data_IF_163013820684
#
_entry.id   IF_163013820684
#
_cell.length_a   1.000
_cell.length_b   1.000
_cell.length_c   1.000
_cell.angle_alpha   90.00
_cell.angle_beta   90.00
_cell.angle_gamma   90.00
#
_symmetry.space_group_name_H-M   'P 1'
#
loop_
_entity.id
_entity.type
_entity.pdbx_description
1 polymer ?
#
# COMPACT_ATOMS: atom_id res chain seq x y z
N UNK A 1 -21.45 -1.30 -11.51
CA UNK A 1 -19.71 -1.25 -11.77
C UNK A 1 -18.90 -1.16 -10.39
N UNK A 2 -18.56 -1.54 -10.24
CA UNK A 2 -17.86 -2.15 -8.64
C UNK A 2 -16.29 -2.62 -8.61
N UNK A 3 -15.61 -2.99 -10.05
CA UNK A 3 -14.54 -3.55 -9.87
C UNK A 3 -13.10 -2.47 -9.39
N UNK A 4 -13.10 -1.24 -9.67
CA UNK A 4 -12.48 -0.05 -9.49
C UNK A 4 -12.18 -0.36 -7.75
N UNK A 5 -12.94 0.08 -6.96
CA UNK A 5 -12.12 -0.01 -5.48
C UNK A 5 -11.77 -1.47 -4.93
N UNK A 6 -12.14 -2.20 -5.29
CA UNK A 6 -11.68 -3.32 -5.23
C UNK A 6 -9.92 -3.80 -5.51
N UNK A 7 -9.86 -3.48 -6.81
CA UNK A 7 -8.71 -3.07 -7.32
C UNK A 7 -7.58 -2.76 -6.68
N UNK A 8 -7.87 -1.28 -6.64
CA UNK A 8 -7.42 -0.30 -5.79
C UNK A 8 -6.97 -1.18 -4.03
N UNK A 9 -7.61 -1.55 -3.66
CA UNK A 9 -7.46 -2.58 -2.58
C UNK A 9 -6.24 -3.45 -2.41
N UNK A 10 -6.99 -4.13 -3.61
CA UNK A 10 -5.74 -5.39 -3.60
C UNK A 10 -4.09 -4.74 -4.28
N UNK A 11 -4.40 -3.80 -4.70
CA UNK A 11 -3.00 -3.05 -5.29
C UNK A 11 -2.14 -2.21 -4.32
N UNK A 12 -2.74 -1.76 -3.42
CA UNK A 12 -2.38 -1.26 -2.06
C UNK A 12 -1.60 -1.95 -0.96
N UNK A 13 -2.85 -3.19 -1.10
CA UNK A 13 -1.94 -4.55 -0.28
C UNK A 13 -1.10 -4.69 -0.98
N UNK A 14 -0.62 -5.20 -1.56
CA UNK A 14 0.83 -5.69 -2.80
C UNK A 14 1.91 -4.33 -2.25
N UNK A 15 1.36 -3.45 -2.51
CA UNK A 15 2.65 -1.99 -2.26
C UNK A 15 3.11 -2.09 -0.61
N UNK A 16 2.22 -2.65 0.13
CA UNK A 16 2.83 -2.83 1.70
C UNK A 16 3.35 -4.06 1.90
N UNK A 17 2.89 -4.64 0.90
CA UNK A 17 3.67 -6.12 1.24
C UNK A 17 5.20 -6.38 0.84
N UNK A 18 5.42 -5.68 -0.56
CA UNK A 18 6.67 -5.48 -1.13
C UNK A 18 6.95 -4.31 -0.33
N UNK A 19 6.67 -3.37 0.64
CA UNK A 19 7.48 -3.05 1.77
C UNK A 19 7.93 -3.55 2.73
N UNK A 20 6.69 -4.29 3.06
CA UNK A 20 7.07 -5.16 4.15
C UNK A 20 8.62 -6.59 3.79
N UNK A 21 8.74 -6.52 2.43
CA UNK A 21 9.52 -7.11 2.26
C UNK A 21 11.26 -6.77 1.82
N UNK A 22 10.95 -5.53 2.35
CA UNK A 22 12.23 -4.76 2.34
C UNK A 22 12.62 -3.84 0.82
N UNK A 23 11.38 -3.50 0.27
CA UNK A 23 11.58 -2.53 -1.24
C UNK A 23 11.16 -1.41 -0.32
N UNK A 24 12.37 -0.47 -1.35
CA UNK A 24 11.96 0.67 -0.67
C UNK A 24 11.24 1.74 -1.78
N UNK A 25 10.76 2.45 -1.07
CA UNK A 25 9.48 3.57 -1.33
C UNK A 25 9.64 4.39 -2.81
N UNK A 26 10.75 4.56 -3.08
CA UNK A 26 11.29 5.16 -4.63
C UNK A 26 11.15 3.76 -5.38
N UNK A 27 11.62 2.36 -5.32
CA UNK A 27 11.24 1.41 -6.24
C UNK A 27 9.81 1.38 -6.45
N UNK A 28 9.39 0.97 -5.15
CA UNK A 28 7.85 0.84 -5.42
C UNK A 28 6.88 2.04 -6.18
N UNK A 29 7.28 3.31 -5.58
CA UNK A 29 7.07 4.33 -6.54
C UNK A 29 7.49 4.46 -8.21
N UNK A 30 8.49 3.77 -8.49
CA UNK A 30 8.46 3.50 -10.17
C UNK A 30 7.97 2.09 -10.40
N UNK A 31 7.69 1.14 -9.36
CA UNK A 31 7.34 -0.57 -9.59
C UNK A 31 5.78 -0.43 -10.15
N UNK A 32 4.99 0.12 -9.31
CA UNK A 32 3.54 0.83 -9.61
C UNK A 32 3.15 1.78 -9.70
N UNK A 33 4.39 2.67 -10.85
CA UNK A 33 3.88 4.01 -11.53
C UNK A 33 2.78 5.16 -10.94
N UNK A 34 3.83 5.19 -9.39
CA UNK A 34 2.52 6.12 -8.69
C UNK A 34 3.86 6.97 -8.07
N UNK A 35 3.56 8.06 -7.66
CA UNK A 35 4.22 9.24 -6.93
C UNK A 35 4.86 8.46 -5.74
N UNK A 36 5.96 9.23 -5.11
CA UNK A 36 6.58 9.13 -3.56
C UNK A 36 5.74 9.46 -2.46
N UNK A 37 4.64 10.21 -2.93
CA UNK A 37 3.69 11.00 -1.91
C UNK A 37 2.76 9.92 -1.92
N UNK A 38 2.08 9.35 -2.93
CA UNK A 38 1.03 8.29 -3.10
C UNK A 38 1.36 6.91 -2.53
N UNK A 39 2.98 6.66 -2.35
CA UNK A 39 3.45 5.45 -1.60
C UNK A 39 3.25 5.95 -0.82
N UNK A 40 3.84 6.37 0.02
CA UNK A 40 3.84 7.06 1.45
C UNK A 40 2.64 7.02 2.00
N UNK A 41 1.54 8.07 1.21
CA UNK A 41 0.78 8.09 2.10
C UNK A 41 -0.36 6.10 2.43
N UNK A 42 0.07 5.46 0.83
CA UNK A 42 -0.61 3.96 0.69
C UNK A 42 -0.12 3.18 1.68
N UNK A 43 0.98 3.11 2.50
CA UNK A 43 1.46 2.47 3.79
C UNK A 43 1.21 2.85 4.60
N UNK A 44 1.44 4.34 5.20
CA UNK A 44 0.59 4.52 5.86
C UNK A 44 -0.83 4.28 6.18
N UNK A 45 -1.85 4.21 5.75
CA UNK A 45 -2.75 3.76 5.43
C UNK A 45 -2.78 2.28 6.18
N UNK A 46 -2.26 1.15 5.29
CA UNK A 46 -1.68 0.53 5.43
C UNK A 46 -1.29 -0.18 7.14
N UNK A 47 -0.40 0.30 7.46
CA UNK A 47 -0.11 0.54 8.78
C UNK A 47 -1.37 0.67 9.27
N UNK A 48 -1.38 1.44 9.76
CA UNK A 48 -2.85 1.89 10.59
C UNK A 48 -4.30 1.03 10.78
N UNK A 49 -4.10 0.42 9.06
CA UNK A 49 -5.31 -0.40 9.15
C UNK A 49 -4.65 -2.19 10.56
N UNK A 50 -3.53 -2.49 10.14
CA UNK A 50 -2.66 -3.35 10.90
C UNK A 50 -2.33 -2.97 12.36
N UNK A 51 -2.17 -1.90 12.36
CA UNK A 51 -2.46 -1.82 14.03
C UNK A 51 -3.95 -1.86 14.47
N UNK A 52 -4.47 -1.46 14.04
CA UNK A 52 -6.16 -1.26 14.40
C UNK A 52 -6.50 -2.76 14.69
N UNK A 53 -6.21 -4.08 13.62
CA UNK A 53 -6.13 -5.13 13.46
C UNK A 53 -6.24 -6.06 15.05
N UNK A 54 -4.85 -5.69 15.21
CA UNK A 54 -4.20 -6.44 16.48
C UNK A 54 -5.20 -5.89 18.28
N UNK A 55 -5.81 -4.93 18.09
CA UNK A 55 -6.32 -4.28 19.71
C UNK A 55 -7.61 -4.77 19.55
N UNK A 56 -7.74 -6.21 18.82
CA UNK A 56 -9.42 -6.66 18.76
C UNK A 56 -9.29 -8.02 19.48
#
# INVERSE_FOLDING_TARGET
GTATREELRIRNSRIYSDYLAGENMDNLSAKYFLSLKSIQRIIGQEKKKNEKGLNR
#
